data_IF_327568083523
#
_entry.id   IF_327568083523
#
_cell.length_a   1.000
_cell.length_b   1.000
_cell.length_c   1.000
_cell.angle_alpha   90.00
_cell.angle_beta   90.00
_cell.angle_gamma   90.00
#
_symmetry.space_group_name_H-M   'P 1'
#
loop_
_entity.id
_entity.type
_entity.pdbx_description
1 polymer ?
#
# COMPACT_ATOMS: atom_id res chain seq x y z
N UNK A 1 9.52 2.09 17.38
CA UNK A 1 9.68 3.13 18.10
C UNK A 1 9.14 3.23 19.15
N UNK A 2 10.14 3.94 20.67
CA UNK A 2 9.43 3.68 22.03
C UNK A 2 9.42 5.33 21.92
N UNK A 3 8.17 6.07 22.29
CA UNK A 3 7.98 7.44 22.54
C UNK A 3 8.40 7.51 24.31
N UNK A 4 9.10 8.49 25.07
CA UNK A 4 9.30 8.50 25.99
C UNK A 4 7.73 9.64 26.90
N UNK A 5 7.46 9.41 28.19
CA UNK A 5 6.89 10.20 28.57
C UNK A 5 6.48 11.64 28.45
N UNK A 6 7.41 12.04 28.40
CA UNK A 6 7.47 13.41 27.88
C UNK A 6 7.33 13.90 27.09
N UNK A 7 7.24 12.92 25.99
CA UNK A 7 7.73 13.27 24.28
C UNK A 7 6.01 13.18 24.07
N UNK A 8 5.33 12.44 24.99
CA UNK A 8 3.58 12.19 24.54
C UNK A 8 2.78 13.65 25.15
N UNK A 9 3.21 13.57 26.19
CA UNK A 9 2.87 15.04 26.98
C UNK A 9 3.22 16.59 25.98
N UNK A 10 4.26 16.66 25.75
CA UNK A 10 4.58 17.30 24.41
C UNK A 10 3.57 17.23 23.19
N UNK A 11 3.70 16.35 22.43
CA UNK A 11 2.95 16.18 21.61
C UNK A 11 1.37 16.71 22.04
N UNK A 12 0.77 16.03 22.85
CA UNK A 12 -1.04 16.32 23.34
C UNK A 12 -1.03 17.51 23.36
N UNK A 13 0.14 18.61 24.10
CA UNK A 13 0.36 20.46 24.57
C UNK A 13 0.49 20.58 23.09
N UNK A 14 1.31 20.46 21.87
CA UNK A 14 1.22 21.18 20.45
C UNK A 14 -0.03 20.83 19.84
N UNK A 15 -0.88 19.95 20.13
CA UNK A 15 -2.01 19.67 19.50
C UNK A 15 -3.13 19.85 20.31
N UNK A 16 -3.07 20.38 21.78
CA UNK A 16 -4.53 21.14 21.99
C UNK A 16 -5.17 19.86 23.04
N UNK A 17 -4.95 18.59 23.14
CA UNK A 17 -5.43 17.88 23.40
C UNK A 17 -5.29 17.54 25.20
N UNK A 18 -6.05 18.24 26.00
CA UNK A 18 -6.28 17.98 27.77
C UNK A 18 -5.50 16.38 27.87
N UNK A 19 -4.78 16.99 29.25
CA UNK A 19 -4.37 15.28 30.02
C UNK A 19 -4.41 15.84 31.26
N UNK A 20 -4.01 14.54 32.30
CA UNK A 20 -3.33 15.12 33.44
C UNK A 20 -1.73 15.05 33.95
N UNK A 21 -1.33 15.58 34.07
CA UNK A 21 -0.01 15.12 34.47
C UNK A 21 1.12 14.19 34.95
N UNK A 22 -0.16 13.89 35.63
CA UNK A 22 0.44 12.51 36.41
C UNK A 22 -0.54 11.25 35.88
N UNK A 23 -0.96 11.36 34.93
CA UNK A 23 -1.56 10.21 33.84
C UNK A 23 -0.47 9.15 34.02
N UNK A 24 -0.47 7.45 33.68
CA UNK A 24 0.28 7.03 33.46
C UNK A 24 0.92 6.89 32.01
N UNK A 25 1.46 6.54 31.08
CA UNK A 25 2.53 6.27 29.89
C UNK A 25 1.41 5.82 28.99
N UNK A 26 0.51 4.38 29.23
CA UNK A 26 -0.48 3.86 28.38
C UNK A 26 -1.33 5.14 28.63
N UNK A 27 -2.37 5.09 29.46
CA UNK A 27 -3.42 6.41 29.49
C UNK A 27 -2.97 7.41 28.39
N UNK A 28 -1.50 8.18 28.68
CA UNK A 28 -1.15 9.11 27.38
C UNK A 28 -1.62 8.54 25.98
N UNK A 29 -0.94 7.35 26.23
CA UNK A 29 -1.09 6.77 24.75
C UNK A 29 -2.27 6.13 24.15
N UNK A 30 -3.51 6.33 24.57
CA UNK A 30 -4.88 5.91 24.39
C UNK A 30 -5.10 7.15 24.43
N UNK A 31 -5.29 8.16 24.71
CA UNK A 31 -5.00 9.88 24.24
C UNK A 31 -4.72 10.15 22.61
N UNK A 32 -3.18 9.40 22.54
CA UNK A 32 -2.63 9.75 20.89
C UNK A 32 -3.43 8.89 20.46
N UNK A 33 -3.55 7.75 20.37
CA UNK A 33 -4.30 6.94 19.15
C UNK A 33 -5.38 7.06 18.54
N UNK A 34 -6.47 7.64 18.92
CA UNK A 34 -7.17 8.36 17.83
C UNK A 34 -6.99 9.50 16.90
N UNK A 35 -6.52 10.15 17.65
CA UNK A 35 -6.16 11.90 17.17
C UNK A 35 -4.69 11.73 16.21
N UNK A 36 -3.88 10.65 16.45
CA UNK A 36 -2.65 10.55 15.62
C UNK A 36 -2.95 10.44 13.67
N UNK A 37 -3.70 9.57 13.80
CA UNK A 37 -4.13 9.19 12.50
C UNK A 37 -4.37 10.76 11.34
N UNK A 38 -5.07 11.65 12.55
CA UNK A 38 -5.71 12.94 11.96
C UNK A 38 -4.36 13.92 11.23
N UNK A 39 -2.82 13.55 12.19
CA UNK A 39 -1.69 14.15 11.85
C UNK A 39 -0.98 13.47 11.50
N UNK A 40 -1.01 11.99 10.92
CA UNK A 40 -0.39 11.10 10.18
C UNK A 40 -0.36 10.92 8.63
N UNK A 41 0.21 12.36 8.10
CA UNK A 41 0.65 12.47 6.53
C UNK A 41 1.42 10.92 6.31
N UNK A 42 1.70 10.32 5.47
CA UNK A 42 2.65 9.75 5.31
C UNK A 42 3.87 10.80 3.72
N UNK A 43 4.52 10.45 4.03
CA UNK A 43 5.43 11.19 2.69
C UNK A 43 5.20 10.97 1.14
N UNK A 44 4.50 9.78 0.78
CA UNK A 44 4.28 9.12 0.06
C UNK A 44 2.84 10.10 -0.80
N UNK A 45 1.86 9.55 0.52
CA UNK A 45 0.07 10.78 0.15
C UNK A 45 0.41 11.88 0.00
N UNK A 46 1.21 12.80 0.72
CA UNK A 46 1.49 13.82 0.61
C UNK A 46 2.75 14.47 -0.63
N UNK A 47 3.35 13.36 -1.54
CA UNK A 47 4.04 13.80 -2.36
C UNK A 47 2.62 13.20 -4.16
N UNK A 48 1.77 12.14 -3.52
CA UNK A 48 0.46 11.53 -4.89
C UNK A 48 -0.09 13.11 -4.41
N UNK A 49 -0.56 13.56 -3.43
CA UNK A 49 -1.62 14.98 -3.50
C UNK A 49 -1.08 15.62 -4.41
N UNK A 50 -0.05 16.09 -4.27
CA UNK A 50 0.67 17.19 -4.68
C UNK A 50 0.93 17.20 -6.50
N UNK A 51 0.40 15.85 -6.84
CA UNK A 51 0.68 16.07 -8.38
C UNK A 51 -0.93 15.34 -8.66
N UNK A 52 -1.41 15.21 -7.96
CA UNK A 52 -3.12 15.12 -7.82
C UNK A 52 -3.44 13.56 -8.52
N UNK A 53 -2.80 12.61 -7.64
CA UNK A 53 -2.83 10.98 -7.60
C UNK A 53 -3.33 10.48 -6.59
N UNK A 54 -5.06 10.02 -6.25
CA UNK A 54 -4.91 9.31 -5.18
C UNK A 54 -4.49 8.20 -4.92
N UNK A 55 -3.84 7.94 -3.60
CA UNK A 55 -3.47 6.31 -3.09
C UNK A 55 -4.50 5.67 -2.68
N UNK A 56 -4.48 4.40 -3.12
CA UNK A 56 -5.35 3.54 -2.79
C UNK A 56 -4.19 2.16 -1.88
N UNK A 57 -5.19 2.35 -0.92
CA UNK A 57 -4.33 1.18 -0.15
C UNK A 57 -5.29 -0.20 0.02
N UNK A 58 -4.46 -1.47 -0.62
CA UNK A 58 -4.72 -2.63 -0.82
C UNK A 58 -4.45 -3.21 0.34
N UNK A 59 -5.41 -4.53 1.00
CA UNK A 59 -5.10 -4.97 2.13
C UNK A 59 -4.08 -6.41 2.08
N UNK A 60 -3.15 -6.71 3.25
CA UNK A 60 -2.08 -6.89 2.84
C UNK A 60 -2.32 -8.37 2.91
N UNK A 61 -1.65 -9.28 1.90
CA UNK A 61 -1.70 -10.57 1.72
C UNK A 61 -3.27 -10.94 0.69
N UNK A 62 -3.71 -10.13 0.21
CA UNK A 62 -4.92 -10.17 -1.06
C UNK A 62 -4.33 -9.59 -2.35
N UNK A 63 -3.27 -10.52 -2.99
CA UNK A 63 -2.99 -10.66 -3.78
C UNK A 63 -3.89 -10.30 -5.35
N UNK A 64 -4.88 -11.02 -5.16
CA UNK A 64 -6.27 -11.39 -5.63
C UNK A 64 -7.04 -9.89 -6.15
N UNK A 65 -6.79 -8.39 -5.15
CA UNK A 65 -7.14 -7.44 -5.00
C UNK A 65 -6.50 -6.28 -5.60
N UNK A 66 -5.07 -7.42 -6.27
CA UNK A 66 -4.15 -5.75 -6.91
C UNK A 66 -3.95 -6.42 -8.26
N UNK A 67 -4.30 -5.93 -9.29
CA UNK A 67 -4.85 -6.61 -10.83
C UNK A 67 -2.92 -6.19 -11.08
N UNK A 68 -2.05 -5.25 -10.59
CA UNK A 68 -0.78 -5.72 -11.34
C UNK A 68 -0.19 -6.72 -10.81
N UNK A 69 -0.15 -7.40 -10.21
CA UNK A 69 0.19 -8.85 -9.55
C UNK A 69 -0.51 -10.17 -10.36
N UNK A 70 -1.40 -10.01 -11.33
CA UNK A 70 -1.58 -10.70 -12.43
C UNK A 70 -1.02 -10.64 -13.43
N UNK A 71 -0.52 -9.22 -13.81
CA UNK A 71 0.24 -8.60 -15.52
C UNK A 71 1.87 -9.13 -14.70
N UNK A 72 2.21 -8.83 -13.43
CA UNK A 72 3.50 -9.46 -12.95
C UNK A 72 3.76 -10.73 -13.38
N UNK A 73 2.68 -11.74 -12.78
CA UNK A 73 2.88 -13.12 -13.49
C UNK A 73 3.02 -13.34 -14.28
N UNK A 74 2.16 -12.67 -15.32
CA UNK A 74 2.52 -12.81 -17.17
C UNK A 74 3.95 -12.45 -17.50
N UNK A 75 4.42 -11.26 -16.82
CA UNK A 75 5.48 -10.86 -17.26
C UNK A 75 6.59 -11.85 -16.92
N UNK A 76 6.56 -11.92 -15.52
CA UNK A 76 7.39 -12.62 -14.90
C UNK A 76 7.54 -14.44 -15.95
N UNK A 77 6.47 -14.63 -15.93
CA UNK A 77 6.30 -16.27 -17.11
C UNK A 77 6.81 -16.38 -17.78
N UNK A 78 6.79 -14.97 -18.93
CA UNK A 78 7.15 -14.98 -20.30
C UNK A 78 8.41 -15.08 -20.04
N UNK A 79 9.15 -14.23 -19.17
CA UNK A 79 11.02 -13.72 -19.14
C UNK A 79 11.27 -14.88 -18.57
N UNK A 80 10.36 -16.09 -17.56
CA UNK A 80 11.11 -17.40 -17.41
C UNK A 80 11.02 -18.20 -17.92
N UNK A 81 10.50 -18.47 -19.49
CA UNK A 81 10.30 -19.23 -20.12
C UNK A 81 10.79 -19.19 -21.36
N UNK A 82 11.84 -17.77 -21.53
CA UNK A 82 12.93 -17.35 -22.17
C UNK A 82 13.75 -17.41 -22.02
N UNK A 83 14.02 -17.32 -20.36
CA UNK A 83 15.92 -16.67 -20.18
C UNK A 83 16.40 -18.24 -19.96
N UNK A 84 17.32 -18.64 -21.09
CA UNK A 84 18.18 -19.54 -21.28
C UNK A 84 19.77 -19.47 -21.16
N UNK A 85 20.07 -17.91 -20.76
CA UNK A 85 21.50 -17.70 -20.94
C UNK A 85 21.39 -17.27 -19.31
N UNK A 86 20.84 -16.68 -18.78
CA UNK A 86 20.30 -16.38 -17.03
C UNK A 86 21.12 -15.39 -16.97
N UNK A 87 22.17 -14.29 -17.71
CA UNK A 87 22.44 -13.31 -17.55
C UNK A 87 21.46 -12.38 -17.53
N UNK A 88 21.83 -10.75 -16.47
CA UNK A 88 20.91 -9.69 -16.14
C UNK A 88 20.32 -9.26 -17.36
N UNK A 89 21.19 -9.00 -18.20
CA UNK A 89 21.63 -8.06 -19.65
C UNK A 89 19.96 -8.59 -20.45
N UNK A 90 20.25 -10.07 -20.47
CA UNK A 90 19.37 -10.68 -21.41
C UNK A 90 18.10 -10.57 -20.90
N UNK A 91 17.97 -10.84 -19.32
CA UNK A 91 16.51 -11.21 -18.25
C UNK A 91 16.10 -9.55 -18.77
N UNK A 92 16.68 -8.63 -18.47
CA UNK A 92 16.41 -6.98 -18.64
C UNK A 92 15.27 -6.72 -19.72
N UNK A 93 15.88 -7.33 -21.34
CA UNK A 93 15.46 -7.31 -22.75
C UNK A 93 14.15 -7.96 -22.53
N UNK A 94 14.66 -9.30 -21.90
CA UNK A 94 12.94 -10.58 -22.43
C UNK A 94 11.93 -9.31 -21.46
N UNK A 95 12.36 -8.67 -20.29
CA UNK A 95 11.07 -8.20 -19.45
C UNK A 95 10.28 -6.92 -20.24
N UNK A 96 11.62 -6.33 -21.15
CA UNK A 96 11.20 -5.38 -21.69
C UNK A 96 10.18 -5.55 -22.76
N UNK A 97 10.67 -6.60 -23.57
CA UNK A 97 9.52 -7.29 -24.65
C UNK A 97 8.18 -7.86 -23.81
N UNK A 98 8.18 -8.68 -22.70
CA UNK A 98 7.06 -8.84 -21.99
C UNK A 98 6.28 -7.50 -21.90
N UNK A 99 6.66 -6.83 -21.38
CA UNK A 99 6.05 -5.63 -21.02
C UNK A 99 4.95 -4.70 -22.40
N UNK A 100 6.13 -5.00 -23.30
CA UNK A 100 5.16 -4.33 -24.50
C UNK A 100 4.21 -5.42 -25.21
N UNK A 101 4.39 -6.53 -24.99
CA UNK A 101 3.11 -7.37 -25.25
C UNK A 101 1.58 -7.28 -24.24
N UNK A 102 1.91 -6.83 -23.56
CA UNK A 102 0.62 -6.48 -22.24
C UNK A 102 -0.04 -5.33 -23.44
N UNK A 103 -1.38 -6.41 -23.64
CA UNK A 103 -2.16 -5.52 -24.13
C UNK A 103 -3.06 -4.35 -23.17
N UNK A 104 -3.83 -3.78 -23.89
CA UNK A 104 -4.90 -2.61 -22.71
C UNK A 104 -5.88 -3.60 -22.69
N UNK A 105 -6.36 -4.54 -23.49
CA UNK A 105 -7.25 -5.35 -23.38
C UNK A 105 -7.07 -6.61 -22.24
N UNK A 106 -5.56 -7.25 -22.66
CA UNK A 106 -5.03 -7.76 -21.04
C UNK A 106 -5.27 -7.46 -20.06
N UNK A 107 -4.80 -5.86 -19.55
CA UNK A 107 -4.99 -5.34 -18.95
C UNK A 107 -6.35 -4.88 -18.10
N UNK A 108 -6.95 -4.48 -18.80
CA UNK A 108 -8.85 -4.48 -18.55
C UNK A 108 -9.31 -5.82 -18.31
N UNK A 109 -9.06 -6.78 -18.77
CA UNK A 109 -9.25 -8.36 -18.05
C UNK A 109 -8.89 -8.57 -16.57
N UNK A 110 -7.44 -8.24 -16.35
CA UNK A 110 -7.30 -7.59 -14.74
C UNK A 110 -7.70 -7.22 -13.97
N UNK A 111 -8.31 -6.11 -14.40
CA UNK A 111 -9.06 -4.94 -13.48
C UNK A 111 -10.39 -5.48 -13.61
N UNK A 112 -10.97 -6.16 -14.54
CA UNK A 112 -12.35 -6.53 -14.57
C UNK A 112 -12.46 -7.91 -13.52
N UNK A 113 -11.28 -8.88 -13.28
CA UNK A 113 -10.83 -9.67 -12.39
C UNK A 113 -11.46 -9.36 -11.09
N UNK A 114 -10.72 -7.86 -10.28
CA UNK A 114 -10.31 -7.65 -9.27
C UNK A 114 -11.66 -7.09 -8.40
N UNK A 115 -12.56 -5.83 -9.47
CA UNK A 115 -13.75 -5.95 -9.60
C UNK A 115 -14.75 -6.91 -8.92
N UNK A 116 -14.28 -8.63 -9.56
CA UNK A 116 -15.17 -9.43 -9.35
C UNK A 116 -14.65 -9.65 -7.84
N UNK A 117 -13.31 -10.31 -7.51
CA UNK A 117 -13.37 -10.50 -6.51
C UNK A 117 -13.68 -9.58 -5.39
N UNK A 118 -13.93 -8.38 -5.56
CA UNK A 118 -14.47 -7.34 -4.43
C UNK A 118 -15.49 -7.37 -4.14
N UNK A 119 -16.08 -7.56 -5.27
CA UNK A 119 -17.85 -7.98 -5.04
C UNK A 119 -18.30 -8.67 -4.00
N UNK A 120 -17.34 -10.20 -4.40
CA UNK A 120 -17.82 -11.23 -4.01
C UNK A 120 -16.93 -11.44 -2.21
N UNK A 121 -16.21 -10.83 -2.20
CA UNK A 121 -15.72 -9.88 -0.24
C UNK A 121 -17.09 -9.49 0.10
N UNK A 122 -17.47 -8.31 -0.72
CA UNK A 122 -18.75 -7.78 -0.07
C UNK A 122 -19.63 -8.63 0.18
N UNK A 123 -20.16 -9.11 -0.56
CA UNK A 123 -20.74 -10.08 -0.53
C UNK A 123 -21.08 -10.72 0.85
N UNK A 124 -20.20 -11.63 1.19
CA UNK A 124 -19.67 -12.21 2.30
C UNK A 124 -20.11 -11.49 3.83
N UNK A 125 -19.84 -9.80 3.80
CA UNK A 125 -20.25 -9.38 4.56
C UNK A 125 -21.52 -8.79 5.09
N UNK A 126 -22.45 -9.54 5.31
CA UNK A 126 -23.75 -9.27 5.12
C UNK A 126 -23.98 -10.48 6.86
#
# INVERSE_FOLDING_TARGET
MIWLKSDIQKWLTEKGIPFQPSMLKRNLIDLVKPEKYKYMAYVIDTHAEKNNIEVLRLPPYHCELNPIEMIWGQVKGYAAGKNTTFKMADLKKLLEEALQLITPAAWQKCINHVIKEEKKWLSLTI
#
